data_IF_360140593938
#
_entry.id   IF_360140593938
#
_cell.length_a   1.000
_cell.length_b   1.000
_cell.length_c   1.000
_cell.angle_alpha   90.00
_cell.angle_beta   90.00
_cell.angle_gamma   90.00
#
_symmetry.space_group_name_H-M   'P 1'
#
loop_
_entity.id
_entity.type
_entity.pdbx_description
1 polymer ?
#
# COMPACT_ATOMS: atom_id res chain seq x y z
N UNK A 1 37.25 -44.96 -16.25
CA UNK A 1 36.54 -43.65 -16.43
C UNK A 1 35.37 -44.55 -16.03
N UNK A 2 34.29 -43.45 -15.13
CA UNK A 2 32.75 -43.49 -14.98
C UNK A 2 32.50 -43.37 -15.49
N UNK A 3 31.05 -43.86 -16.44
CA UNK A 3 30.28 -42.91 -17.44
C UNK A 3 29.09 -42.35 -16.75
N UNK A 4 29.44 -40.90 -16.74
CA UNK A 4 28.14 -40.10 -16.40
C UNK A 4 27.19 -39.97 -17.16
N UNK A 5 26.00 -40.69 -16.75
CA UNK A 5 24.67 -40.81 -17.45
C UNK A 5 24.31 -39.05 -17.91
N UNK A 6 23.93 -39.24 -18.73
CA UNK A 6 22.96 -37.99 -19.53
C UNK A 6 22.35 -37.18 -18.60
N UNK A 7 21.80 -38.26 -17.79
CA UNK A 7 20.64 -37.37 -16.43
C UNK A 7 21.29 -36.65 -15.60
N UNK A 8 22.61 -37.24 -15.14
CA UNK A 8 23.76 -36.88 -14.28
C UNK A 8 24.28 -35.19 -14.78
N UNK A 9 24.21 -35.20 -16.02
CA UNK A 9 25.06 -33.99 -17.13
C UNK A 9 24.29 -33.30 -16.70
N UNK A 10 22.89 -33.10 -17.16
CA UNK A 10 21.88 -32.19 -17.47
C UNK A 10 21.56 -31.68 -16.15
N UNK A 11 21.42 -32.60 -14.43
CA UNK A 11 21.25 -31.93 -13.54
C UNK A 11 22.53 -31.33 -12.56
N UNK A 12 24.19 -31.56 -13.31
CA UNK A 12 25.01 -31.04 -12.86
C UNK A 12 24.85 -29.45 -13.51
N UNK A 13 24.52 -29.36 -15.30
CA UNK A 13 24.43 -28.38 -15.76
C UNK A 13 23.44 -27.02 -15.99
N UNK A 14 22.08 -27.80 -15.04
CA UNK A 14 21.50 -27.37 -14.79
C UNK A 14 21.26 -26.73 -13.41
N UNK A 15 22.13 -27.62 -12.60
CA UNK A 15 21.76 -26.74 -10.79
C UNK A 15 23.33 -25.45 -11.55
N UNK A 16 24.50 -25.91 -12.01
CA UNK A 16 25.24 -24.41 -12.51
C UNK A 16 24.99 -23.13 -12.67
N UNK A 17 23.81 -23.62 -14.02
CA UNK A 17 23.50 -22.22 -14.60
C UNK A 17 22.75 -21.47 -13.53
N UNK A 18 21.69 -22.23 -12.80
CA UNK A 18 20.78 -21.65 -12.07
C UNK A 18 21.53 -20.61 -10.73
N UNK A 19 22.51 -21.64 -10.41
CA UNK A 19 23.47 -20.90 -9.61
C UNK A 19 24.56 -19.28 -9.68
N UNK A 20 25.14 -19.59 -11.42
CA UNK A 20 25.72 -18.83 -12.06
C UNK A 20 24.93 -17.59 -11.71
N UNK A 21 23.57 -17.62 -12.63
CA UNK A 21 22.61 -16.80 -12.84
C UNK A 21 22.18 -15.82 -11.14
N UNK A 22 21.87 -16.81 -10.30
CA UNK A 22 21.34 -15.92 -9.07
C UNK A 22 22.56 -15.55 -8.57
N UNK A 23 24.00 -15.90 -8.63
CA UNK A 23 24.95 -15.08 -8.77
C UNK A 23 25.37 -14.11 -9.20
N UNK A 24 25.42 -13.71 -10.41
CA UNK A 24 25.24 -12.80 -10.95
C UNK A 24 24.24 -11.79 -10.71
N UNK A 25 22.41 -12.26 -10.56
CA UNK A 25 21.98 -11.07 -10.11
C UNK A 25 22.46 -10.81 -8.82
N UNK A 26 22.88 -11.55 -7.71
CA UNK A 26 23.47 -11.31 -6.78
C UNK A 26 24.72 -10.04 -6.53
N UNK A 27 25.46 -10.40 -7.32
CA UNK A 27 26.95 -9.49 -7.80
C UNK A 27 26.42 -8.04 -8.52
N UNK A 28 24.74 -7.94 -9.37
CA UNK A 28 24.33 -7.02 -9.59
C UNK A 28 23.31 -6.10 -8.66
N UNK A 29 22.81 -6.78 -7.94
CA UNK A 29 22.80 -6.01 -6.82
C UNK A 29 23.80 -5.55 -5.55
N UNK A 30 24.65 -5.98 -5.30
CA UNK A 30 26.00 -5.94 -4.62
C UNK A 30 26.38 -4.68 -5.44
N UNK A 31 26.73 -4.29 -6.87
CA UNK A 31 27.20 -3.67 -7.71
C UNK A 31 26.51 -2.20 -7.63
N UNK A 32 24.86 -2.25 -7.68
CA UNK A 32 24.01 -1.31 -7.61
C UNK A 32 24.31 -0.52 -6.03
N UNK A 33 24.15 -1.66 -5.03
CA UNK A 33 24.30 -1.39 -4.00
C UNK A 33 26.23 0.01 -3.60
N UNK A 34 26.57 -0.91 -4.29
CA UNK A 34 28.31 -0.38 -4.48
C UNK A 34 28.33 0.96 -5.14
N UNK A 35 27.56 1.14 -6.47
CA UNK A 35 27.37 1.98 -7.27
C UNK A 35 26.69 3.55 -6.32
N UNK A 36 26.53 3.25 -5.45
CA UNK A 36 25.77 4.49 -4.56
C UNK A 36 24.75 5.16 -5.13
N UNK A 37 23.75 4.25 -5.81
CA UNK A 37 22.49 4.57 -5.79
C UNK A 37 21.61 5.68 -4.90
N UNK A 38 21.36 6.91 -5.83
CA UNK A 38 20.86 7.67 -4.79
C UNK A 38 19.80 7.25 -3.79
N UNK A 39 19.99 7.54 -2.66
CA UNK A 39 18.81 7.18 -1.59
C UNK A 39 17.76 7.51 -2.22
N UNK A 40 17.28 6.70 -2.02
CA UNK A 40 15.43 6.47 -2.95
C UNK A 40 15.24 8.06 -2.32
N UNK A 41 14.48 9.03 -2.91
CA UNK A 41 13.88 9.93 -2.56
C UNK A 41 12.67 10.17 -2.32
N UNK A 42 11.41 9.14 -2.81
CA UNK A 42 10.21 8.84 -1.77
C UNK A 42 10.40 8.63 -0.65
N UNK A 43 9.44 9.14 -0.17
CA UNK A 43 9.10 9.18 1.51
C UNK A 43 8.07 8.29 1.68
N UNK A 44 6.74 8.68 0.76
CA UNK A 44 5.77 7.59 0.97
C UNK A 44 5.19 6.99 -0.01
N UNK A 45 4.42 5.82 -0.53
CA UNK A 45 3.26 5.21 -1.11
C UNK A 45 2.48 5.55 -0.88
N UNK A 46 1.54 6.02 -2.44
CA UNK A 46 -0.15 6.17 -2.27
C UNK A 46 -0.14 5.08 -3.89
N UNK A 47 -0.99 3.82 -3.31
CA UNK A 47 -1.48 2.90 -4.50
C UNK A 47 -2.70 3.10 -4.85
N UNK A 48 -2.70 3.37 -5.78
CA UNK A 48 -3.84 3.56 -6.72
C UNK A 48 -4.25 2.05 -7.18
N UNK A 49 -5.53 1.22 -6.52
CA UNK A 49 -5.62 0.42 -7.70
C UNK A 49 -7.42 0.14 -8.21
N UNK A 50 -6.70 -0.23 -9.21
CA UNK A 50 -8.28 0.20 -10.22
C UNK A 50 -8.78 -1.18 -9.89
N UNK A 51 -9.71 -1.10 -9.27
CA UNK A 51 -10.50 -2.83 -9.35
C UNK A 51 -11.15 -3.02 -10.48
N UNK A 52 -11.38 -4.35 -10.67
CA UNK A 52 -12.18 -4.49 -11.99
C UNK A 52 -11.14 -4.84 -12.99
N UNK A 53 -9.90 -4.80 -12.93
CA UNK A 53 -9.35 -4.70 -14.17
C UNK A 53 -9.58 -4.22 -15.67
N UNK A 54 -9.91 -3.00 -15.48
CA UNK A 54 -9.86 -2.02 -16.56
C UNK A 54 -8.74 -2.36 -17.83
N UNK A 55 -9.11 -2.65 -18.95
CA UNK A 55 -8.07 -3.04 -20.02
C UNK A 55 -7.23 -2.03 -20.44
N UNK A 56 -5.85 -2.44 -20.36
CA UNK A 56 -4.34 -1.61 -21.07
C UNK A 56 -4.91 -1.32 -22.57
N UNK A 57 -5.79 -1.72 -22.99
CA UNK A 57 -6.23 -0.87 -24.42
C UNK A 57 -6.37 -0.14 -24.66
N UNK A 58 -8.08 0.22 -23.19
CA UNK A 58 -8.28 1.45 -23.05
C UNK A 58 -8.02 2.58 -22.28
N UNK A 59 -6.94 2.09 -21.48
CA UNK A 59 -6.39 2.83 -20.88
C UNK A 59 -4.91 3.30 -20.96
N UNK A 60 -3.77 3.04 -20.64
CA UNK A 60 -2.18 3.07 -20.72
C UNK A 60 -1.14 2.83 -22.13
N UNK A 61 -1.76 1.74 -22.95
CA UNK A 61 -1.28 1.10 -24.05
C UNK A 61 -2.29 0.59 -24.89
N UNK A 62 -2.77 1.54 -25.29
CA UNK A 62 -4.02 2.12 -26.68
C UNK A 62 -3.56 1.07 -27.79
N UNK A 63 -4.03 0.60 -28.58
CA UNK A 63 -3.75 -0.54 -29.93
C UNK A 63 -4.58 0.02 -31.44
N UNK A 64 -4.73 1.60 -30.96
CA UNK A 64 -5.39 1.67 -32.65
C UNK A 64 -5.16 1.31 -33.88
N UNK A 65 -3.96 0.70 -34.31
CA UNK A 65 -3.47 0.13 -35.53
C UNK A 65 -3.76 -1.72 -35.40
N UNK A 66 -4.02 -1.81 -34.34
CA UNK A 66 -4.00 -3.49 -34.39
C UNK A 66 -5.45 -4.10 -35.19
N UNK A 67 -6.48 -2.69 -35.20
CA UNK A 67 -7.62 -3.45 -36.06
C UNK A 67 -8.56 -3.69 -35.37
N UNK A 68 -10.42 -3.32 -35.44
CA UNK A 68 -10.76 -3.28 -34.74
C UNK A 68 -11.31 -4.28 -33.57
N UNK A 69 -11.03 -5.96 -33.96
CA UNK A 69 -11.10 -6.74 -33.10
C UNK A 69 -10.25 -6.17 -32.34
N UNK A 70 -9.27 -5.77 -32.03
CA UNK A 70 -8.51 -6.02 -30.77
C UNK A 70 -7.95 -4.49 -30.22
N UNK A 71 -8.38 -3.72 -30.76
CA UNK A 71 -8.39 -2.33 -30.40
C UNK A 71 -9.27 -1.96 -29.80
N UNK A 72 -10.54 -2.58 -29.04
CA UNK A 72 -11.66 -2.20 -27.92
C UNK A 72 -12.45 -0.97 -28.50
N UNK A 73 -13.16 -0.85 -27.70
CA UNK A 73 -14.55 0.54 -28.21
C UNK A 73 -13.90 1.95 -28.22
N UNK A 74 -12.79 2.08 -27.42
CA UNK A 74 -12.56 3.15 -27.53
C UNK A 74 -11.29 3.80 -28.35
N UNK A 75 -11.38 3.90 -29.53
CA UNK A 75 -10.22 3.97 -30.42
C UNK A 75 -9.39 5.43 -31.02
N UNK A 76 -10.17 6.20 -29.93
CA UNK A 76 -9.50 7.55 -30.31
C UNK A 76 -8.58 8.00 -28.99
N UNK A 77 -7.24 7.34 -28.85
CA UNK A 77 -5.99 7.63 -27.87
C UNK A 77 -5.88 8.84 -28.13
N UNK A 78 -5.57 9.60 -27.13
CA UNK A 78 -5.16 10.94 -26.80
C UNK A 78 -3.78 10.79 -26.79
N UNK A 79 -2.93 11.78 -27.11
CA UNK A 79 -1.31 12.25 -27.67
C UNK A 79 -0.92 12.80 -26.29
N UNK A 80 0.05 12.54 -25.74
CA UNK A 80 0.33 13.20 -24.37
C UNK A 80 1.42 14.15 -24.74
N UNK A 81 1.59 14.57 -23.65
CA UNK A 81 2.54 15.76 -23.43
C UNK A 81 4.76 15.39 -23.83
N UNK A 82 4.34 14.07 -24.32
CA UNK A 82 5.76 13.64 -24.86
C UNK A 82 4.92 12.99 -26.16
N UNK A 83 6.17 13.01 -26.86
CA UNK A 83 6.01 12.55 -28.30
C UNK A 83 6.17 11.15 -28.52
N UNK A 84 4.91 10.45 -29.53
CA UNK A 84 5.53 9.25 -29.72
C UNK A 84 4.51 8.38 -28.51
N UNK A 85 3.81 9.30 -27.51
CA UNK A 85 3.11 8.31 -26.66
C UNK A 85 1.37 8.50 -26.45
N UNK A 86 0.73 7.90 -26.62
CA UNK A 86 -0.39 7.85 -26.74
C UNK A 86 -1.49 7.05 -25.57
N UNK A 87 -2.22 7.23 -24.95
CA UNK A 87 -3.16 7.09 -23.68
C UNK A 87 -4.32 6.91 -23.92
N UNK A 88 -5.47 5.65 -23.28
CA UNK A 88 -7.13 6.00 -23.78
C UNK A 88 -7.68 7.36 -23.60
N UNK A 89 -8.37 7.62 -24.44
CA UNK A 89 -9.05 8.55 -24.65
C UNK A 89 -9.89 9.58 -23.26
N UNK A 90 -10.45 8.29 -22.54
CA UNK A 90 -10.84 8.71 -20.50
C UNK A 90 -9.74 9.12 -19.95
N UNK A 91 -8.48 9.04 -20.19
CA UNK A 91 -7.28 9.89 -19.48
C UNK A 91 -6.76 10.80 -19.81
N UNK A 92 -7.74 12.02 -20.01
CA UNK A 92 -7.14 13.46 -21.08
C UNK A 92 -5.89 14.73 -19.75
N UNK A 93 -6.68 14.32 -18.41
CA UNK A 93 -5.49 15.34 -17.59
C UNK A 93 -4.69 13.97 -17.75
N UNK A 94 -4.58 13.32 -17.39
CA UNK A 94 -3.09 12.24 -17.25
C UNK A 94 -2.44 12.18 -18.25
N UNK A 95 -3.19 12.01 -19.79
CA UNK A 95 -2.30 12.66 -21.06
C UNK A 95 -1.45 13.94 -21.06
N UNK A 96 -1.24 15.11 -19.92
CA UNK A 96 -0.74 16.36 -20.09
C UNK A 96 0.43 16.43 -19.03
N UNK A 97 0.14 15.25 -18.09
CA UNK A 97 1.65 14.78 -17.27
C UNK A 97 1.99 13.44 -17.40
N UNK A 98 2.32 13.22 -19.10
CA UNK A 98 3.43 12.15 -19.04
C UNK A 98 4.57 12.55 -18.63
N UNK A 99 4.91 13.47 -18.62
CA UNK A 99 6.53 13.88 -17.97
C UNK A 99 6.87 13.02 -16.56
N UNK A 100 5.37 13.06 -16.02
CA UNK A 100 6.28 12.94 -14.59
C UNK A 100 5.63 11.61 -14.47
N UNK A 101 5.57 11.11 -14.79
CA UNK A 101 4.88 9.45 -14.62
C UNK A 101 5.56 8.59 -15.55
N UNK A 102 5.50 6.66 -15.10
CA UNK A 102 6.79 6.05 -15.74
C UNK A 102 5.39 5.06 -16.51
N UNK A 103 5.49 4.41 -17.52
CA UNK A 103 4.30 3.25 -18.41
C UNK A 103 4.86 1.94 -18.04
N UNK A 104 4.70 0.89 -17.13
CA UNK A 104 5.13 0.07 -17.23
C UNK A 104 4.67 -1.27 -18.44
N UNK A 105 4.24 -1.18 -19.53
CA UNK A 105 3.67 -1.97 -20.49
C UNK A 105 3.67 -3.70 -20.67
N UNK A 106 5.01 -3.83 -20.41
CA UNK A 106 5.49 -5.21 -20.53
C UNK A 106 5.22 -5.98 -19.76
N UNK A 107 4.18 -5.41 -18.33
CA UNK A 107 3.70 -6.10 -17.01
C UNK A 107 3.10 -7.45 -17.16
N UNK A 108 3.66 -8.54 -16.90
CA UNK A 108 2.69 -9.39 -16.82
C UNK A 108 2.91 -10.06 -15.42
N UNK A 109 1.74 -11.34 -15.19
CA UNK A 109 1.86 -12.05 -14.02
C UNK A 109 0.73 -13.66 -14.55
N UNK A 110 0.84 -13.52 -15.73
CA UNK A 110 0.32 -15.06 -15.96
C UNK A 110 -0.72 -16.00 -15.70
N UNK A 111 -1.57 -15.02 -15.24
CA UNK A 111 -2.95 -15.59 -14.66
C UNK A 111 -4.21 -14.43 -15.31
N UNK A 112 -5.25 -15.22 -15.66
CA UNK A 112 -6.48 -14.24 -16.15
C UNK A 112 -8.03 -14.04 -15.01
N UNK A 113 -7.40 -14.74 -13.70
CA UNK A 113 -8.45 -14.75 -12.71
C UNK A 113 -8.17 -13.68 -11.44
N UNK A 114 -9.42 -12.80 -11.52
CA UNK A 114 -9.21 -11.47 -10.83
C UNK A 114 -8.61 -11.73 -9.44
N UNK A 115 -9.13 -12.30 -8.65
CA UNK A 115 -8.57 -12.95 -7.09
C UNK A 115 -7.37 -13.33 -7.30
N UNK A 116 -6.60 -14.51 -8.03
CA UNK A 116 -5.36 -15.16 -7.94
C UNK A 116 -4.88 -13.54 -8.82
N UNK A 117 -5.04 -13.19 -9.71
CA UNK A 117 -4.05 -11.81 -10.43
C UNK A 117 -3.70 -10.51 -9.21
N UNK A 118 -4.90 -10.49 -8.58
CA UNK A 118 -4.88 -9.48 -7.22
C UNK A 118 -3.75 -10.08 -6.41
N UNK A 119 -3.89 -11.08 -5.99
CA UNK A 119 -2.97 -11.91 -5.14
C UNK A 119 -1.44 -11.38 -5.50
N UNK A 120 -1.44 -11.88 -7.00
CA UNK A 120 0.19 -12.06 -7.07
C UNK A 120 0.94 -10.54 -7.38
N UNK A 121 -0.14 -9.70 -7.69
CA UNK A 121 0.18 -8.49 -7.88
C UNK A 121 0.69 -7.84 -6.39
N UNK A 122 -0.46 -7.96 -5.59
CA UNK A 122 -0.13 -7.24 -3.80
C UNK A 122 0.87 -7.96 -3.43
N UNK A 123 1.24 -9.90 -3.71
CA UNK A 123 2.21 -10.60 -2.40
C UNK A 123 3.54 -10.77 -3.50
N UNK A 124 3.54 -10.26 -4.76
CA UNK A 124 4.47 -10.96 -5.28
C UNK A 124 4.74 -12.58 -5.44
N UNK A 125 3.92 -13.48 -5.18
CA UNK A 125 3.74 -15.01 -5.36
C UNK A 125 2.28 -15.67 -5.58
N UNK A 126 1.94 -16.75 -5.69
CA UNK A 126 0.82 -17.23 -6.12
C UNK A 126 0.09 -17.39 -4.58
N UNK A 127 -1.12 -17.42 -4.31
CA UNK A 127 -1.70 -18.01 -3.38
C UNK A 127 -0.92 -19.52 -2.91
N UNK A 128 -1.48 -19.64 -1.30
CA UNK A 128 -0.58 -21.17 -0.78
C UNK A 128 -2.23 -21.12 -0.02
N UNK A 129 -2.60 -22.23 0.17
CA UNK A 129 -3.05 -22.78 1.18
C UNK A 129 -2.40 -22.77 2.77
N UNK A 130 -1.06 -23.35 2.78
CA UNK A 130 -0.32 -23.46 4.01
C UNK A 130 0.00 -22.26 4.86
N UNK A 131 0.48 -20.76 4.05
CA UNK A 131 0.98 -19.70 3.98
C UNK A 131 0.00 -18.32 3.55
N UNK A 132 0.26 -17.48 4.32
CA UNK A 132 -0.74 -16.36 3.86
C UNK A 132 0.64 -15.16 3.74
N UNK A 133 0.85 -14.99 2.46
CA UNK A 133 2.16 -14.15 2.12
C UNK A 133 1.54 -12.51 2.68
N UNK A 134 2.87 -11.80 2.89
CA UNK A 134 2.32 -10.33 2.93
C UNK A 134 2.32 -8.98 1.76
N UNK A 135 1.49 -8.58 2.22
CA UNK A 135 0.70 -7.56 1.03
C UNK A 135 1.94 -6.68 0.82
N UNK A 136 2.27 -5.39 -0.29
CA UNK A 136 3.26 -4.23 -0.48
C UNK A 136 3.42 -3.59 0.51
N UNK A 137 2.14 -3.10 1.02
CA UNK A 137 2.03 -2.14 2.53
C UNK A 137 2.20 -2.86 3.67
N UNK A 138 2.35 -3.84 4.12
CA UNK A 138 2.60 -4.81 4.85
C UNK A 138 4.40 -5.02 5.16
N UNK A 139 4.76 -4.52 3.75
CA UNK A 139 6.31 -5.17 3.96
C UNK A 139 7.26 -3.46 3.84
N UNK A 140 6.22 -2.94 3.51
CA UNK A 140 6.76 -1.36 3.53
C UNK A 140 6.42 -0.97 5.55
N UNK A 141 5.41 -1.56 5.98
CA UNK A 141 4.92 -1.31 7.28
C UNK A 141 6.47 -1.63 8.37
N UNK A 142 6.60 -2.77 8.04
CA UNK A 142 7.93 -3.37 8.42
C UNK A 142 9.15 -2.37 8.41
N UNK A 143 9.68 -2.81 7.33
CA UNK A 143 10.96 -1.88 7.14
C UNK A 143 10.71 0.09 6.87
N UNK A 144 9.55 0.61 7.08
CA UNK A 144 9.54 2.17 7.26
C UNK A 144 8.61 2.65 8.02
N UNK A 145 7.76 1.25 8.85
CA UNK A 145 6.84 1.62 9.89
C UNK A 145 7.62 2.12 11.12
N UNK A 146 7.21 1.47 11.95
CA UNK A 146 7.94 2.01 13.80
C UNK A 146 9.15 1.63 13.58
N UNK A 147 9.54 0.11 13.55
CA UNK A 147 10.91 -0.52 13.76
C UNK A 147 11.53 0.41 12.72
N UNK A 148 11.64 0.58 11.60
CA UNK A 148 11.47 1.28 10.41
C UNK A 148 11.89 3.07 11.00
N UNK A 149 11.88 3.36 12.23
CA UNK A 149 12.32 4.87 12.83
C UNK A 149 10.91 5.70 12.34
N UNK A 150 10.04 5.09 11.92
CA UNK A 150 8.76 5.92 11.89
C UNK A 150 8.16 6.54 12.90
N UNK A 151 7.51 8.07 13.19
CA UNK A 151 7.64 8.53 14.53
C UNK A 151 6.15 9.04 14.50
N UNK A 152 5.29 8.49 13.56
CA UNK A 152 4.29 9.34 13.25
C UNK A 152 3.18 8.45 14.75
N UNK A 153 1.65 9.41 14.83
CA UNK A 153 1.15 8.93 15.76
C UNK A 153 -0.23 7.61 14.71
N UNK A 154 -0.15 7.91 13.34
CA UNK A 154 -0.83 7.32 12.32
C UNK A 154 -0.01 6.11 12.31
N UNK A 155 -0.87 4.98 11.76
CA UNK A 155 -0.17 3.88 11.48
C UNK A 155 -0.19 3.65 10.46
N UNK A 156 1.69 3.32 9.92
CA UNK A 156 2.20 2.68 8.90
C UNK A 156 2.09 2.79 7.58
N UNK A 157 0.78 1.92 7.28
CA UNK A 157 -0.37 1.27 6.49
C UNK A 157 -1.60 1.44 6.32
N UNK A 158 -1.88 2.31 5.39
CA UNK A 158 -3.95 2.57 5.69
C UNK A 158 -4.02 1.76 4.64
N UNK A 159 -5.27 1.29 4.75
CA UNK A 159 -6.32 0.64 3.23
C UNK A 159 -7.34 1.89 3.66
N UNK A 160 -7.69 2.65 2.48
CA UNK A 160 -8.71 3.68 2.46
C UNK A 160 -9.95 2.69 2.11
N UNK A 161 -11.09 3.02 2.75
CA UNK A 161 -12.39 2.59 2.99
C UNK A 161 -12.63 1.19 3.39
N UNK A 162 -13.18 -0.10 2.61
CA UNK A 162 -12.90 -1.32 3.63
C UNK A 162 -11.50 -1.79 2.86
N UNK A 163 -11.59 -3.11 3.78
CA UNK A 163 -9.93 -3.84 4.10
C UNK A 163 -10.33 -4.89 2.59
N UNK A 164 -9.22 -5.22 2.25
CA UNK A 164 -9.18 -5.77 0.57
C UNK A 164 -9.10 -7.64 1.29
N UNK A 165 -9.36 -7.61 2.42
CA UNK A 165 -8.79 -9.22 2.55
C UNK A 165 -7.50 -9.65 2.43
N UNK A 166 -7.55 -10.81 2.32
CA UNK A 166 -5.82 -11.49 1.94
C UNK A 166 -5.15 -10.19 0.85
N UNK A 167 -5.66 -10.00 0.24
CA UNK A 167 -4.73 -8.76 -0.36
C UNK A 167 -4.25 -7.89 0.47
N UNK A 168 -4.25 -7.00 1.59
CA UNK A 168 -3.71 -6.42 2.35
C UNK A 168 -2.93 -6.88 3.82
N UNK A 169 -3.27 -8.61 3.80
CA UNK A 169 -2.64 -8.79 4.79
C UNK A 169 -1.27 -8.80 5.55
N UNK A 170 -1.07 -8.89 6.22
CA UNK A 170 0.68 -9.04 6.96
C UNK A 170 1.17 -10.21 6.47
N UNK A 171 0.74 -11.33 6.79
CA UNK A 171 0.84 -12.98 6.52
C UNK A 171 1.58 -13.18 7.71
N UNK A 172 2.52 -13.76 7.67
CA UNK A 172 3.79 -14.10 8.28
C UNK A 172 4.63 -12.98 8.99
N UNK A 173 4.51 -11.77 8.62
CA UNK A 173 5.37 -10.66 9.41
C UNK A 173 4.75 -10.25 10.35
N UNK A 174 3.54 -11.04 11.01
CA UNK A 174 2.51 -10.91 12.48
C UNK A 174 1.31 -9.32 12.18
N UNK A 175 0.54 -8.58 12.94
CA UNK A 175 -0.63 -8.38 12.95
C UNK A 175 -0.23 -6.81 13.25
N UNK A 176 1.24 -6.26 13.97
CA UNK A 176 1.86 -5.21 14.06
C UNK A 176 1.73 -4.43 12.38
N UNK A 177 1.63 -5.31 11.96
CA UNK A 177 2.53 -4.68 10.02
C UNK A 177 1.06 -4.54 9.51
N UNK A 178 -0.48 -5.19 9.92
CA UNK A 178 -1.38 -4.97 9.19
C UNK A 178 -1.91 -4.05 9.13
N UNK A 179 -2.77 -3.77 7.37
CA UNK A 179 -3.17 -2.41 7.43
C UNK A 179 -4.55 -2.20 8.49
N UNK A 180 -4.49 -0.75 8.34
CA UNK A 180 -5.83 0.08 9.43
C UNK A 180 -6.54 0.46 8.05
N UNK A 181 -7.66 -0.34 8.28
CA UNK A 181 -9.08 0.33 7.40
C UNK A 181 -9.77 1.40 7.80
N UNK A 182 -9.54 2.79 7.17
CA UNK A 182 -10.31 3.64 7.72
C UNK A 182 -12.44 3.19 7.69
N UNK A 183 -12.55 2.08 6.81
CA UNK A 183 -13.90 2.32 6.82
C UNK A 183 -14.38 3.59 5.79
N UNK A 184 -16.30 3.48 5.88
CA UNK A 184 -16.62 4.52 5.51
C UNK A 184 -16.87 4.80 3.58
N UNK A 185 -17.47 5.87 3.95
CA UNK A 185 -17.41 6.70 2.26
C UNK A 185 -16.64 7.90 2.39
N UNK A 186 -15.61 8.48 2.50
CA UNK A 186 -14.88 9.93 2.31
C UNK A 186 -15.62 11.08 1.96
N UNK A 187 -16.52 10.65 0.99
CA UNK A 187 -17.72 11.48 0.37
C UNK A 187 -18.77 11.83 0.91
N UNK A 188 -19.06 10.79 2.05
CA UNK A 188 -20.02 11.21 2.76
C UNK A 188 -20.27 12.47 3.57
N UNK A 189 -21.70 13.13 3.92
CA UNK A 189 -21.25 14.16 4.83
C UNK A 189 -21.31 13.81 6.82
N UNK A 190 -21.42 12.48 6.85
CA UNK A 190 -20.81 11.96 7.90
C UNK A 190 -19.95 11.03 7.98
N UNK A 191 -18.88 11.21 6.90
CA UNK A 191 -17.81 10.40 6.90
C UNK A 191 -16.47 10.92 8.49
N UNK A 192 -16.99 9.74 9.23
CA UNK A 192 -16.24 9.43 10.49
C UNK A 192 -15.49 7.80 10.36
N UNK A 193 -13.88 8.11 10.88
CA UNK A 193 -13.51 6.80 10.75
C UNK A 193 -13.72 6.73 12.33
N UNK A 194 -14.27 5.38 12.25
CA UNK A 194 -15.50 4.55 13.89
C UNK A 194 -14.66 4.45 14.86
N UNK A 195 -13.37 4.08 14.80
CA UNK A 195 -12.32 3.71 15.87
C UNK A 195 -11.43 5.01 16.14
N UNK A 196 -11.69 6.11 15.51
CA UNK A 196 -10.65 7.33 16.21
C UNK A 196 -12.36 7.87 16.34
N UNK A 197 -13.04 8.10 16.50
CA UNK A 197 -14.46 9.30 16.66
C UNK A 197 -15.31 8.65 18.22
N UNK A 198 -14.57 8.97 18.99
CA UNK A 198 -15.37 8.94 20.37
C UNK A 198 -17.09 8.67 19.96
N UNK A 199 -17.78 7.26 20.42
CA UNK A 199 -19.03 7.64 20.55
C UNK A 199 -20.24 8.75 21.27
N UNK A 200 -20.98 9.84 20.47
CA UNK A 200 -21.55 10.45 20.75
C UNK A 200 -21.84 11.03 22.55
N UNK A 201 -21.50 9.92 23.28
CA UNK A 201 -21.76 9.94 24.73
C UNK A 201 -20.60 10.31 25.51
N UNK A 202 -19.51 9.58 24.57
CA UNK A 202 -18.10 9.94 25.35
C UNK A 202 -17.34 11.32 25.27
N UNK A 203 -17.07 11.89 25.99
CA UNK A 203 -17.16 13.48 25.35
C UNK A 203 -15.20 13.23 25.90
N UNK A 204 -14.77 14.09 25.24
CA UNK A 204 -13.33 14.28 25.45
C UNK A 204 -12.35 14.20 26.75
N UNK A 205 -13.52 14.65 27.78
CA UNK A 205 -13.15 14.66 29.13
C UNK A 205 -13.05 13.41 29.75
N UNK A 206 -14.12 12.72 29.74
CA UNK A 206 -13.72 11.34 30.08
C UNK A 206 -12.88 10.22 29.57
N UNK A 207 -12.52 10.82 28.11
CA UNK A 207 -11.21 9.95 27.32
C UNK A 207 -10.34 10.39 28.26
N UNK A 208 -10.19 11.46 28.42
CA UNK A 208 -9.09 11.47 29.40
C UNK A 208 -9.19 10.91 30.90
N UNK A 209 -9.71 11.50 31.39
CA UNK A 209 -10.04 10.67 32.67
C UNK A 209 -9.99 9.09 32.77
N UNK A 210 -10.38 8.48 32.23
CA UNK A 210 -9.79 7.05 31.60
C UNK A 210 -8.76 6.96 31.57
N UNK A 211 -7.94 7.58 30.83
CA UNK A 211 -6.73 7.45 30.34
C UNK A 211 -5.81 7.87 31.70
N UNK A 212 -6.14 8.50 32.27
CA UNK A 212 -5.66 9.06 33.38
C UNK A 212 -5.64 8.02 34.57
N UNK A 213 -6.92 7.25 34.99
CA UNK A 213 -7.13 6.34 35.20
C UNK A 213 -6.20 5.01 34.85
N UNK A 214 -6.57 4.71 33.55
CA UNK A 214 -5.98 3.11 32.72
C UNK A 214 -3.98 3.58 33.32
N UNK A 215 -3.65 4.88 33.17
CA UNK A 215 -2.07 5.00 33.61
C UNK A 215 -1.70 4.66 35.31
N UNK A 216 -2.63 4.91 35.97
CA UNK A 216 -2.76 5.00 37.33
C UNK A 216 -2.91 3.30 37.59
N UNK A 217 -3.70 2.57 37.16
CA UNK A 217 -3.45 1.16 36.88
C UNK A 217 -2.28 0.60 36.62
N UNK A 218 -1.54 0.97 35.46
CA UNK A 218 -0.68 0.38 34.44
C UNK A 218 0.57 0.72 36.01
N UNK A 219 0.28 1.78 36.19
CA UNK A 219 1.75 2.16 37.36
C UNK A 219 1.41 0.98 38.35
N UNK A 220 0.42 0.80 39.06
CA UNK A 220 0.38 -0.29 39.78
C UNK A 220 0.64 -1.81 39.66
N UNK A 221 0.33 -2.21 38.28
CA UNK A 221 0.54 -3.56 37.79
C UNK A 221 1.94 -3.38 37.72
N UNK A 222 2.93 -2.74 36.94
CA UNK A 222 3.92 -2.56 36.58
C UNK A 222 5.02 -2.49 38.20
N UNK A 223 4.81 -1.79 39.38
CA UNK A 223 5.08 -2.23 40.74
C UNK A 223 5.15 -3.55 41.11
N UNK A 224 4.28 -4.28 40.35
CA UNK A 224 3.99 -6.33 41.05
C UNK A 224 5.36 -6.95 40.08
N UNK A 225 5.66 -6.51 39.39
CA UNK A 225 6.66 -7.23 38.80
C UNK A 225 6.09 -8.24 37.23
N UNK A 226 5.05 -7.89 36.60
CA UNK A 226 3.79 -8.54 36.10
C UNK A 226 4.79 -8.18 34.48
N UNK A 227 4.76 -9.49 33.86
CA UNK A 227 4.80 -9.76 32.27
C UNK A 227 5.42 -8.96 31.24
N UNK A 228 6.68 -8.99 30.59
CA UNK A 228 6.68 -8.30 29.29
C UNK A 228 5.80 -7.85 28.36
N UNK A 229 4.83 -8.95 28.09
CA UNK A 229 3.91 -8.73 27.33
C UNK A 229 3.17 -7.19 28.09
N UNK A 230 2.97 -7.02 29.41
CA UNK A 230 1.94 -5.99 29.85
C UNK A 230 2.35 -4.74 29.27
N UNK A 231 4.16 -4.62 29.02
CA UNK A 231 4.46 -3.23 28.23
C UNK A 231 3.82 -2.88 26.73
N UNK A 232 4.15 -4.29 26.28
CA UNK A 232 3.76 -4.06 24.33
C UNK A 232 2.47 -3.40 24.94
N UNK A 233 1.58 -3.87 25.51
CA UNK A 233 -0.28 -3.35 25.82
C UNK A 233 -0.01 -2.24 25.78
N UNK A 234 0.67 -1.57 27.25
CA UNK A 234 0.32 -0.16 27.55
C UNK A 234 1.08 1.04 26.25
N UNK A 235 1.89 -0.04 25.41
CA UNK A 235 2.56 0.74 24.20
C UNK A 235 1.36 0.91 23.28
N UNK A 236 0.53 -0.40 22.59
CA UNK A 236 -0.47 -0.17 22.16
C UNK A 236 -1.67 0.96 22.49
N UNK A 237 -2.03 0.91 24.08
CA UNK A 237 -2.68 1.72 24.44
C UNK A 237 -2.95 3.26 24.18
N UNK A 238 -1.12 3.50 24.22
CA UNK A 238 -0.78 4.91 24.20
C UNK A 238 -1.16 5.39 23.08
N UNK A 239 -0.55 4.46 21.99
CA UNK A 239 -1.03 4.94 20.26
C UNK A 239 -2.06 4.68 20.33
N UNK A 240 -3.11 3.88 20.34
CA UNK A 240 -4.74 4.48 20.26
C UNK A 240 -5.34 5.62 21.06
N UNK A 241 -4.81 5.44 22.83
CA UNK A 241 -5.47 6.80 22.69
C UNK A 241 -4.67 8.35 21.96
N UNK A 242 -3.58 8.49 21.93
CA UNK A 242 -2.95 9.45 21.22
C UNK A 242 -4.01 9.04 19.49
N UNK A 243 -4.23 8.25 18.84
CA UNK A 243 -4.87 8.25 17.57
C UNK A 243 -6.30 9.14 17.65
N UNK A 244 -6.89 8.74 18.82
CA UNK A 244 -8.33 9.35 19.32
C UNK A 244 -8.23 10.92 19.95
N UNK A 245 -7.45 11.16 20.89
CA UNK A 245 -7.25 12.87 21.14
C UNK A 245 -6.82 13.27 20.86
N UNK A 246 -5.59 12.83 19.59
CA UNK A 246 -4.77 13.86 19.06
C UNK A 246 -5.24 14.29 17.87
N UNK A 247 -3.99 15.44 17.26
CA UNK A 247 -3.67 15.65 15.67
C UNK A 247 -4.39 14.81 14.83
N UNK A 248 -3.88 13.55 15.42
CA UNK A 248 -4.50 12.42 14.24
C UNK A 248 -6.08 12.20 14.11
N UNK A 249 -6.59 12.89 14.56
CA UNK A 249 -8.19 12.98 14.05
C UNK A 249 -8.01 13.84 12.97
N UNK A 250 -7.56 14.87 13.04
CA UNK A 250 -8.05 15.91 12.00
C UNK A 250 -7.11 15.34 10.79
N UNK A 251 -6.67 14.43 10.63
CA UNK A 251 -5.94 14.01 9.50
C UNK A 251 -6.85 13.56 8.22
N UNK A 252 -8.00 12.60 9.10
CA UNK A 252 -8.92 12.51 8.75
C UNK A 252 -10.54 13.33 8.40
N UNK A 253 -10.15 14.41 8.38
CA UNK A 253 -11.24 14.99 8.60
C UNK A 253 -11.38 16.22 6.96
N UNK A 254 -12.07 15.66 6.08
CA UNK A 254 -11.78 15.80 5.18
C UNK A 254 -12.58 17.51 4.58
N UNK A 255 -13.51 18.30 5.99
CA UNK A 255 -14.16 18.64 5.94
C UNK A 255 -12.94 20.35 6.46
N UNK A 256 -11.79 20.44 6.72
CA UNK A 256 -10.67 21.04 6.43
C UNK A 256 -10.12 21.48 5.34
N UNK A 257 -10.31 20.91 4.41
CA UNK A 257 -10.23 21.35 2.65
C UNK A 257 -10.74 22.38 2.07
N UNK A 258 -10.70 23.52 1.54
CA UNK A 258 -11.89 24.23 0.67
C UNK A 258 -11.89 23.22 -0.49
N UNK A 259 -13.62 23.70 -0.48
CA UNK A 259 -14.68 23.28 -1.40
C UNK A 259 -13.97 22.96 -2.88
N UNK A 260 -13.34 24.24 -3.19
CA UNK A 260 -12.75 24.23 -4.73
C UNK A 260 -11.88 22.75 -4.96
N UNK A 261 -10.48 22.63 -4.12
CA UNK A 261 -9.64 21.53 -4.16
C UNK A 261 -10.91 20.49 -4.03
N UNK A 262 -11.54 19.68 -2.90
CA UNK A 262 -12.54 19.08 -2.68
C UNK A 262 -13.28 18.47 -4.34
N UNK A 263 -13.70 19.69 -5.07
CA UNK A 263 -14.30 19.43 -6.22
C UNK A 263 -13.12 19.42 -6.91
N UNK A 264 -12.49 19.77 -6.94
CA UNK A 264 -11.10 19.98 -8.24
C UNK A 264 -10.83 17.76 -8.39
N UNK A 265 -10.73 17.06 -6.80
CA UNK A 265 -10.59 15.91 -6.80
C UNK A 265 -11.59 15.40 -7.18
N UNK A 266 -13.18 15.41 -7.19
CA UNK A 266 -14.25 14.95 -7.37
C UNK A 266 -15.14 14.68 -6.02
N UNK A 267 -16.38 15.12 -6.10
CA UNK A 267 -17.09 14.34 -4.74
C UNK A 267 -18.23 13.50 -4.74
N UNK A 268 -16.83 12.57 -5.17
CA UNK A 268 -17.48 11.16 -5.29
C UNK A 268 -15.96 10.34 -4.37
N UNK A 269 -16.77 8.84 -4.03
CA UNK A 269 -16.01 8.34 -3.33
C UNK A 269 -14.14 8.06 -3.70
N UNK A 270 -13.94 7.72 -4.89
CA UNK A 270 -12.67 7.48 -5.43
C UNK A 270 -11.66 9.03 -5.38
N UNK A 271 -12.39 10.22 -5.58
CA UNK A 271 -11.87 11.39 -5.44
C UNK A 271 -11.79 12.01 -4.27
N UNK A 272 -12.28 11.74 -3.30
CA UNK A 272 -12.37 11.80 -1.48
C UNK A 272 -11.45 10.98 -1.26
N UNK A 273 -11.08 10.00 -1.57
CA UNK A 273 -10.48 9.05 -1.01
C UNK A 273 -8.37 9.33 -1.70
N UNK A 274 -8.61 9.73 -2.77
CA UNK A 274 -7.50 10.28 -3.48
C UNK A 274 -6.71 11.60 -2.34
N UNK A 275 -8.11 12.51 -2.11
CA UNK A 275 -7.77 13.72 -0.88
C UNK A 275 -7.00 13.28 0.44
N UNK A 276 -8.03 12.48 1.04
CA UNK A 276 -7.66 11.61 2.32
C UNK A 276 -6.05 10.98 1.90
N UNK A 277 -5.83 10.31 0.90
CA UNK A 277 -4.68 9.54 1.06
C UNK A 277 -3.34 10.68 1.08
N UNK A 278 -3.25 11.52 0.09
CA UNK A 278 -2.92 12.95 -0.14
C UNK A 278 -2.53 13.36 1.50
N UNK A 279 -3.64 13.83 2.32
CA UNK A 279 -3.67 14.10 3.79
C UNK A 279 -2.43 13.16 4.77
N UNK A 280 -3.20 11.80 4.84
CA UNK A 280 -1.93 11.30 5.33
C UNK A 280 -0.76 10.99 5.42
N UNK A 281 -0.16 10.95 3.84
CA UNK A 281 0.80 11.31 3.28
C UNK A 281 1.56 12.58 3.54
N UNK A 282 0.90 13.26 3.41
CA UNK A 282 1.39 14.70 4.51
C UNK A 282 1.68 15.00 5.74
N UNK A 283 1.10 13.94 6.30
CA UNK A 283 1.38 13.02 7.81
C UNK A 283 2.36 12.23 8.18
N UNK A 284 2.92 11.85 6.97
CA UNK A 284 3.99 11.16 6.93
C UNK A 284 4.00 9.66 7.21
N UNK A 285 2.41 8.91 6.88
CA UNK A 285 2.26 7.97 6.81
C UNK A 285 2.85 7.48 5.26
N UNK A 286 3.88 6.19 5.51
CA UNK A 286 4.99 5.14 4.54
C UNK A 286 3.68 4.82 3.61
N UNK A 287 2.60 3.80 3.88
CA UNK A 287 1.81 3.62 2.55
C UNK A 287 0.19 3.50 3.08
N UNK A 288 -0.28 3.86 1.80
CA UNK A 288 -1.93 3.62 1.27
C UNK A 288 -2.18 3.37 0.32
#
# INVERSE_FOLDING_TARGET
>A
MQDVSRREFIRAGSLTIGVSAFASLLARQAEAQAAGAPPGRAKAVIQLWMSGGPPHIDTFDPKPEAGEDYAGPLRRPVETNISGIRIGELLPVMAKQADKYALLRSFTHGNNGHETATYIVQTGTLPSNDLVYPAMGAVVSLKKGYEGGYKGVLPPYITLTSPLGRFTEAGFLGNEHKTYATGGDPASKDFSVEEIVPPRWMTDQRLRERRGLLTAMDALAARADLDPTMAELNDYQQKAFSLILGQAREAFDLNAEPDELRNRYGRNRFGQSCLLARRLVERGVPFI
#
